data_IF_335022827604
#
_entry.id   IF_335022827604
#
_cell.length_a   1.000
_cell.length_b   1.000
_cell.length_c   1.000
_cell.angle_alpha   90.00
_cell.angle_beta   90.00
_cell.angle_gamma   90.00
#
_symmetry.space_group_name_H-M   'P 1'
#
loop_
_entity.id
_entity.type
_entity.pdbx_description
1 polymer ?
#
# COMPACT_ATOMS: atom_id res chain seq x y z
N UNK A 1 37.54 0.61 -4.35
CA UNK A 1 36.24 1.08 -4.12
C UNK A 1 35.84 1.13 -2.31
N UNK A 2 35.75 2.18 -2.22
CA UNK A 2 35.07 2.43 -0.84
C UNK A 2 33.95 1.62 -0.22
N UNK A 3 33.80 0.88 0.82
CA UNK A 3 32.66 0.07 0.98
C UNK A 3 31.39 0.98 1.92
N UNK A 4 30.10 0.13 1.63
CA UNK A 4 28.83 0.96 1.97
C UNK A 4 28.67 1.59 3.59
N UNK A 5 28.99 2.40 4.13
CA UNK A 5 28.39 1.70 5.65
C UNK A 5 26.90 1.53 5.68
N UNK A 6 26.64 0.67 7.07
CA UNK A 6 25.46 0.30 7.64
C UNK A 6 24.20 1.15 6.92
N UNK A 7 24.22 2.57 7.18
CA UNK A 7 23.60 4.22 6.84
C UNK A 7 23.64 4.07 5.47
N UNK A 8 24.11 3.55 4.58
CA UNK A 8 23.81 3.83 3.30
C UNK A 8 24.10 5.49 2.95
N UNK A 9 24.90 6.17 4.35
CA UNK A 9 24.90 7.35 4.21
C UNK A 9 26.42 7.81 3.09
N UNK A 10 27.01 7.16 2.81
CA UNK A 10 27.67 7.49 1.87
C UNK A 10 27.86 6.91 0.73
N UNK A 11 26.39 7.06 -0.11
CA UNK A 11 26.20 6.13 -1.04
C UNK A 11 26.78 6.49 -1.96
N UNK A 12 26.71 8.23 -1.99
CA UNK A 12 27.40 9.16 -3.42
C UNK A 12 28.86 8.39 -3.44
N UNK A 13 29.76 8.37 -2.38
CA UNK A 13 31.10 8.42 -2.61
C UNK A 13 31.25 7.13 -2.72
N UNK A 14 31.06 6.20 -3.33
CA UNK A 14 30.72 4.46 -3.82
C UNK A 14 31.25 4.51 -5.68
N UNK A 15 30.81 6.08 -5.88
CA UNK A 15 31.07 5.96 -7.28
C UNK A 15 32.52 6.96 -7.95
N UNK A 16 32.47 6.55 -8.81
CA UNK A 16 33.11 7.92 -9.40
C UNK A 16 33.24 9.37 -9.34
N UNK A 17 34.12 10.25 -9.14
CA UNK A 17 33.81 11.60 -9.20
C UNK A 17 33.16 12.47 -10.15
N UNK A 18 33.69 12.00 -11.04
CA UNK A 18 33.44 12.35 -13.10
C UNK A 18 31.95 11.89 -13.06
N UNK A 19 31.17 11.04 -12.62
CA UNK A 19 29.60 10.82 -13.05
C UNK A 19 28.93 11.71 -12.82
N UNK A 20 28.54 12.35 -14.22
CA UNK A 20 27.11 13.21 -13.96
C UNK A 20 25.96 12.68 -13.01
N UNK A 21 25.25 13.71 -13.30
CA UNK A 21 24.17 13.84 -12.17
C UNK A 21 23.45 12.43 -12.29
N UNK A 22 22.88 12.47 -13.56
CA UNK A 22 22.10 11.24 -14.40
C UNK A 22 22.65 10.11 -14.33
N UNK A 23 23.96 9.99 -14.34
CA UNK A 23 24.89 8.82 -14.21
C UNK A 23 25.18 8.19 -12.84
N UNK A 24 25.33 8.73 -11.95
CA UNK A 24 25.11 9.09 -10.68
C UNK A 24 23.77 8.58 -10.17
N UNK A 25 22.45 9.03 -10.22
CA UNK A 25 21.64 8.32 -10.36
C UNK A 25 21.10 7.00 -10.40
N UNK A 26 21.24 7.01 -11.55
CA UNK A 26 21.10 5.65 -12.44
C UNK A 26 22.12 4.64 -11.84
N UNK A 27 23.57 4.93 -11.61
CA UNK A 27 24.37 4.02 -10.97
C UNK A 27 23.80 3.75 -9.19
N UNK A 28 23.30 4.53 -8.68
CA UNK A 28 22.54 4.43 -7.31
C UNK A 28 21.51 3.09 -7.21
N UNK A 29 20.73 3.27 -8.44
CA UNK A 29 19.54 2.73 -8.55
C UNK A 29 19.84 1.15 -8.74
N UNK A 30 20.45 0.73 -9.75
CA UNK A 30 21.26 -0.17 -10.00
C UNK A 30 21.83 -1.34 -8.54
N UNK A 31 22.70 -0.20 -7.79
CA UNK A 31 23.06 -0.47 -6.93
C UNK A 31 22.39 -1.20 -5.60
N UNK A 32 20.72 -0.13 -5.90
CA UNK A 32 20.44 -0.28 -4.18
C UNK A 32 19.20 -1.56 -4.79
N UNK A 33 19.15 -2.07 -6.34
CA UNK A 33 18.45 -2.90 -6.84
C UNK A 33 18.96 -4.34 -6.47
N UNK A 34 20.65 -4.19 -6.87
CA UNK A 34 21.37 -5.37 -6.62
C UNK A 34 21.45 -6.08 -5.11
N UNK A 35 21.49 -4.85 -4.09
CA UNK A 35 21.57 -4.97 -3.07
C UNK A 35 20.37 -5.64 -2.06
N UNK A 36 18.96 -5.05 -2.57
CA UNK A 36 18.09 -5.74 -2.45
C UNK A 36 17.80 -7.10 -2.62
N UNK A 37 18.43 -7.36 -4.11
CA UNK A 37 18.18 -9.14 -4.81
C UNK A 37 18.85 -9.89 -3.56
N UNK A 38 20.27 -9.17 -3.10
CA UNK A 38 21.39 -10.02 -2.00
C UNK A 38 20.87 -10.32 -1.20
N UNK A 39 20.23 -9.14 -0.37
CA UNK A 39 19.39 -9.13 0.89
C UNK A 39 18.28 -9.82 1.12
N UNK A 40 17.47 -9.82 0.16
CA UNK A 40 16.07 -10.75 0.32
C UNK A 40 16.33 -12.18 -0.07
N UNK A 41 17.58 -12.25 -1.21
CA UNK A 41 18.23 -14.03 -1.25
C UNK A 41 18.82 -14.68 0.31
N UNK A 42 19.65 -13.71 0.92
CA UNK A 42 20.17 -14.08 2.44
C UNK A 42 19.15 -13.76 3.42
N UNK A 43 18.29 -13.51 3.39
CA UNK A 43 17.40 -13.64 4.45
C UNK A 43 15.41 -14.33 4.27
N UNK A 44 15.90 -14.89 3.12
CA UNK A 44 14.90 -15.45 2.42
C UNK A 44 13.04 -14.67 2.72
N UNK A 45 13.20 -13.19 2.13
CA UNK A 45 11.89 -12.54 2.54
C UNK A 45 12.41 -11.23 3.63
N UNK A 46 11.87 -10.27 3.60
CA UNK A 46 12.04 -9.29 4.88
C UNK A 46 11.32 -9.63 6.25
N UNK A 47 10.06 -10.69 6.42
CA UNK A 47 9.19 -10.76 7.69
C UNK A 47 9.20 -12.04 7.83
N UNK A 48 8.96 -12.39 9.01
CA UNK A 48 8.98 -13.62 9.88
C UNK A 48 7.76 -13.38 10.50
N UNK A 49 7.34 -14.27 11.00
CA UNK A 49 6.02 -14.23 12.11
C UNK A 49 6.73 -15.15 13.62
N UNK A 50 6.29 -14.38 14.69
CA UNK A 50 7.40 -14.66 15.96
C UNK A 50 6.14 -14.97 16.92
N UNK A 51 5.98 -16.05 17.92
CA UNK A 51 4.63 -16.09 19.15
C UNK A 51 5.08 -14.95 19.94
N UNK A 52 4.10 -14.10 20.59
CA UNK A 52 4.07 -13.40 21.54
C UNK A 52 4.67 -13.75 23.00
N UNK A 53 3.97 -15.21 23.02
CA UNK A 53 3.62 -16.37 24.49
C UNK A 53 4.80 -16.68 24.80
N UNK A 54 4.94 -16.43 26.09
CA UNK A 54 5.91 -17.51 26.54
C UNK A 54 5.32 -18.95 26.70
N UNK A 55 6.61 -20.25 26.87
CA UNK A 55 6.24 -21.94 27.14
C UNK A 55 7.17 -21.32 27.87
N UNK A 56 6.54 -21.75 29.58
CA UNK A 56 7.41 -22.47 30.33
C UNK A 56 7.38 -24.05 30.85
N UNK A 57 7.28 -24.74 30.08
CA UNK A 57 7.25 -26.02 29.67
C UNK A 57 6.44 -26.41 29.03
N UNK A 58 6.14 -27.93 28.62
CA UNK A 58 5.31 -28.66 27.51
C UNK A 58 3.85 -28.27 27.97
N UNK A 59 3.55 -28.50 29.10
CA UNK A 59 2.10 -28.55 29.76
C UNK A 59 1.45 -26.57 29.70
N UNK A 60 2.32 -25.68 29.31
CA UNK A 60 1.89 -24.95 28.56
C UNK A 60 1.08 -24.74 27.25
N UNK A 61 1.38 -25.24 26.85
CA UNK A 61 0.05 -25.96 25.43
C UNK A 61 -1.48 -25.98 25.73
N UNK A 62 -1.61 -26.95 26.83
CA UNK A 62 -2.67 -26.97 27.35
C UNK A 62 -3.57 -25.39 27.44
N UNK A 63 -2.44 -24.35 27.96
CA UNK A 63 -3.32 -23.00 28.01
C UNK A 63 -3.26 -22.55 26.43
N UNK A 64 -2.45 -22.62 25.74
CA UNK A 64 -2.19 -21.80 24.29
C UNK A 64 -2.68 -22.26 23.45
N UNK A 65 -2.78 -23.36 23.39
CA UNK A 65 -4.24 -24.67 22.27
C UNK A 65 -5.11 -25.82 23.44
N UNK A 66 -4.95 -26.93 23.24
CA UNK A 66 -6.52 -27.54 23.99
C UNK A 66 -5.62 -28.25 24.95
N UNK A 67 -6.97 -27.95 26.31
CA UNK A 67 -7.72 -27.28 25.83
C UNK A 67 -8.05 -25.82 26.19
N UNK A 68 -7.51 -25.25 26.59
CA UNK A 68 -7.46 -23.96 27.51
C UNK A 68 -8.37 -22.88 26.12
N UNK A 69 -7.42 -22.77 24.61
CA UNK A 69 -8.08 -21.95 24.00
C UNK A 69 -9.59 -22.45 23.66
N UNK A 70 -9.97 -23.25 24.16
CA UNK A 70 -11.92 -23.42 23.65
C UNK A 70 -12.74 -22.17 24.59
N UNK A 71 -12.13 -21.58 25.47
CA UNK A 71 -12.86 -20.83 26.34
C UNK A 71 -12.87 -18.98 25.27
N UNK A 72 -11.78 -19.10 25.11
CA UNK A 72 -11.34 -17.65 23.89
C UNK A 72 -12.28 -17.90 22.54
N UNK A 73 -12.02 -19.41 22.06
CA UNK A 73 -13.43 -19.60 20.93
C UNK A 73 -15.04 -19.12 21.17
N UNK A 74 -14.98 -19.81 22.20
CA UNK A 74 -16.61 -19.51 22.90
C UNK A 74 -16.77 -17.56 23.28
N UNK A 75 -15.97 -17.18 24.06
CA UNK A 75 -15.97 -16.00 24.26
C UNK A 75 -15.85 -15.16 22.62
N UNK A 76 -15.46 -15.21 21.85
CA UNK A 76 -15.16 -14.29 20.59
C UNK A 76 -16.51 -14.83 19.65
N UNK A 77 -16.96 -16.28 20.19
CA UNK A 77 -18.54 -16.58 19.36
C UNK A 77 -19.54 -15.55 20.06
N UNK A 78 -19.33 -15.13 21.51
CA UNK A 78 -20.70 -14.77 22.04
C UNK A 78 -20.73 -13.07 22.10
N UNK A 79 -19.37 -13.01 21.52
CA UNK A 79 -19.07 -11.48 21.43
C UNK A 79 -18.14 -11.36 20.76
N UNK A 80 -18.16 -10.84 19.32
CA UNK A 80 -17.38 -10.71 18.02
C UNK A 80 -15.97 -9.65 18.24
N UNK A 81 -16.34 -8.78 18.92
CA UNK A 81 -15.70 -7.61 19.16
C UNK A 81 -14.69 -8.00 20.07
N UNK A 82 -14.52 -8.94 21.34
CA UNK A 82 -13.46 -9.74 21.77
C UNK A 82 -12.25 -10.14 20.85
N UNK A 83 -12.47 -10.07 19.95
CA UNK A 83 -11.84 -10.75 19.05
C UNK A 83 -10.34 -9.94 18.85
N UNK A 84 -10.91 -8.54 19.03
CA UNK A 84 -9.52 -7.45 18.63
C UNK A 84 -8.78 -7.50 19.83
N UNK A 85 -9.01 -7.63 21.18
CA UNK A 85 -8.03 -8.00 22.55
C UNK A 85 -7.96 -9.63 22.52
N UNK A 86 -8.62 -10.56 21.89
CA UNK A 86 -7.70 -11.99 22.22
C UNK A 86 -7.34 -12.61 21.08
N UNK A 87 -6.99 -11.88 20.21
CA UNK A 87 -6.28 -12.31 19.06
C UNK A 87 -5.33 -11.15 18.73
N UNK A 88 -4.56 -11.68 17.37
CA UNK A 88 -3.80 -10.53 16.82
C UNK A 88 -4.24 -9.55 16.02
N UNK A 89 -5.88 -9.95 15.77
CA UNK A 89 -6.78 -9.44 15.12
C UNK A 89 -6.56 -7.52 15.25
N UNK A 90 -6.98 -7.43 16.31
CA UNK A 90 -6.36 -5.81 16.69
C UNK A 90 -5.46 -5.17 16.57
N UNK A 91 -4.20 -5.89 16.32
CA UNK A 91 -2.63 -5.13 15.53
C UNK A 91 -2.37 -6.15 14.20
N UNK A 92 -3.34 -6.41 13.35
CA UNK A 92 -2.91 -7.28 12.30
C UNK A 92 -3.70 -6.86 10.90
N UNK A 93 -2.57 -6.32 9.87
CA UNK A 93 -3.13 -5.82 8.82
C UNK A 93 -2.67 -6.35 7.82
N UNK A 94 -3.86 -6.72 6.60
CA UNK A 94 -3.91 -7.37 5.37
C UNK A 94 -3.40 -6.52 4.46
N UNK A 95 -2.12 -6.58 4.08
CA UNK A 95 -1.74 -6.08 2.95
C UNK A 95 -1.90 -6.67 1.51
N UNK A 96 -2.82 -6.49 0.82
CA UNK A 96 -3.23 -7.20 -0.34
C UNK A 96 -3.05 -6.45 -1.64
N UNK A 97 -3.15 -7.20 -2.83
CA UNK A 97 -2.12 -6.91 -4.04
C UNK A 97 -2.81 -7.98 -4.81
N UNK A 98 -3.30 -7.75 -6.14
CA UNK A 98 -3.45 -8.74 -7.45
C UNK A 98 -1.48 -8.44 -8.45
N UNK A 99 -0.95 -7.40 -7.98
CA UNK A 99 0.12 -6.74 -8.62
C UNK A 99 -0.03 -6.78 -10.22
N UNK A 100 -1.11 -5.87 -10.35
CA UNK A 100 -1.02 -5.50 -11.90
C UNK A 100 -0.72 -4.40 -11.99
N UNK A 101 -0.06 -3.60 -10.62
CA UNK A 101 0.43 -1.73 -10.95
C UNK A 101 1.94 -2.08 -9.91
N UNK A 102 2.96 -3.06 -9.86
CA UNK A 102 3.74 -2.87 -9.05
C UNK A 102 4.76 -1.61 -9.98
N UNK A 103 5.08 -0.77 -9.14
CA UNK A 103 5.35 0.51 -8.54
C UNK A 103 5.85 1.17 -10.26
N UNK A 104 6.88 1.31 -11.22
CA UNK A 104 7.08 1.84 -12.38
C UNK A 104 6.96 0.22 -13.63
N UNK A 105 7.24 -0.62 -12.81
CA UNK A 105 7.67 -2.28 -13.48
C UNK A 105 6.24 -2.75 -14.62
N UNK A 106 4.77 -2.36 -13.77
CA UNK A 106 3.58 -2.68 -14.39
C UNK A 106 2.71 -3.74 -13.75
N UNK A 107 2.28 -4.83 -14.36
CA UNK A 107 1.94 -5.82 -14.14
C UNK A 107 3.04 -6.81 -14.08
N UNK A 108 3.37 -7.49 -12.79
CA UNK A 108 4.25 -8.15 -11.76
C UNK A 108 4.17 -10.26 -11.81
N UNK A 109 2.84 -10.30 -12.28
CA UNK A 109 1.96 -11.49 -11.86
C UNK A 109 1.76 -11.14 -10.12
N UNK A 110 0.67 -12.29 -9.84
CA UNK A 110 0.47 -12.29 -8.61
C UNK A 110 1.45 -12.12 -7.48
N UNK A 111 2.27 -13.33 -7.63
CA UNK A 111 3.45 -13.44 -6.53
C UNK A 111 4.44 -12.72 -7.28
N UNK A 112 4.93 -12.16 -8.03
CA UNK A 112 6.04 -10.94 -8.47
C UNK A 112 5.67 -9.83 -7.20
N UNK A 113 4.31 -9.28 -6.87
CA UNK A 113 4.53 -8.22 -5.78
C UNK A 113 4.79 -8.38 -4.01
N UNK A 114 5.01 -9.55 -4.11
CA UNK A 114 5.66 -10.36 -2.62
C UNK A 114 6.83 -9.15 -2.34
N UNK A 115 7.51 -9.10 -3.06
CA UNK A 115 8.81 -8.23 -2.66
C UNK A 115 8.37 -6.71 -1.62
N UNK A 116 7.12 -6.11 -2.80
CA UNK A 116 6.74 -4.81 -2.12
C UNK A 116 5.74 -5.01 -1.13
N UNK A 117 4.86 -5.96 -0.83
CA UNK A 117 3.80 -6.14 0.04
C UNK A 117 4.54 -6.19 0.77
N UNK A 118 5.68 -7.44 1.46
CA UNK A 118 6.41 -7.53 2.09
C UNK A 118 7.33 -5.96 2.70
N UNK A 119 7.81 -5.52 1.95
CA UNK A 119 8.10 -3.70 1.94
C UNK A 119 6.97 -3.03 3.06
N UNK A 120 5.89 -2.98 2.34
CA UNK A 120 4.65 -2.55 3.02
C UNK A 120 4.29 -2.70 4.26
N UNK A 121 4.08 -4.03 4.49
CA UNK A 121 4.27 -4.87 6.18
C UNK A 121 5.55 -4.30 6.61
N UNK A 122 6.75 -4.45 6.56
CA UNK A 122 7.77 -3.86 6.65
C UNK A 122 7.64 -2.74 7.75
N UNK A 123 7.15 -1.73 6.66
CA UNK A 123 7.37 -0.18 6.72
C UNK A 123 6.28 0.20 8.07
N UNK A 124 5.00 -0.62 8.19
CA UNK A 124 3.91 -0.49 8.80
C UNK A 124 4.63 -1.58 10.07
N UNK A 125 5.29 -2.41 10.56
CA UNK A 125 6.02 -2.82 11.61
C UNK A 125 6.65 -1.72 12.11
N UNK A 126 7.77 -1.29 11.69
CA UNK A 126 9.15 -0.54 11.45
C UNK A 126 8.24 0.96 12.17
N UNK A 127 7.85 1.40 11.33
CA UNK A 127 6.97 2.91 11.57
C UNK A 127 6.35 2.90 12.60
N UNK A 128 5.08 2.00 12.66
CA UNK A 128 3.63 2.03 13.67
C UNK A 128 3.54 1.15 14.38
N UNK A 129 4.26 0.22 14.45
CA UNK A 129 4.35 -1.08 15.19
C UNK A 129 3.25 -1.99 15.00
N UNK A 130 2.79 -1.98 13.75
CA UNK A 130 1.65 -2.65 13.47
C UNK A 130 2.57 -3.95 12.41
N UNK A 131 1.41 -4.90 12.74
CA UNK A 131 1.79 -6.52 11.95
C UNK A 131 1.13 -6.13 10.37
N UNK A 132 1.63 -6.80 9.46
CA UNK A 132 1.60 -6.64 8.69
C UNK A 132 2.09 -7.93 7.46
N UNK A 133 0.50 -8.75 6.81
CA UNK A 133 0.82 -9.96 6.14
C UNK A 133 0.64 -9.59 4.78
N UNK A 134 1.80 -9.57 4.10
CA UNK A 134 1.61 -10.00 2.37
C UNK A 134 0.60 -11.00 1.85
N UNK A 135 -0.30 -10.67 1.23
CA UNK A 135 -1.49 -11.37 0.49
C UNK A 135 -1.61 -11.19 -0.80
N UNK A 136 -0.61 -11.56 -1.73
CA UNK A 136 -0.63 -11.89 -3.06
C UNK A 136 -2.05 -12.57 -3.55
N UNK A 137 -2.83 -11.89 -4.59
CA UNK A 137 -4.54 -12.38 -4.69
C UNK A 137 -4.14 -12.98 -6.32
N UNK A 138 -4.27 -14.30 -6.78
CA UNK A 138 -4.63 -14.58 -8.68
C UNK A 138 -6.06 -14.25 -8.90
N UNK A 139 -6.39 -12.70 -8.97
CA UNK A 139 -7.54 -11.92 -9.92
C UNK A 139 -7.79 -12.64 -10.67
N UNK A 140 -6.89 -13.42 -11.78
CA UNK A 140 -7.16 -13.80 -13.26
C UNK A 140 -8.62 -14.74 -13.15
N UNK A 141 -9.67 -14.26 -13.94
CA UNK A 141 -10.68 -14.95 -14.02
C UNK A 141 -10.35 -16.08 -15.76
N UNK A 142 -11.29 -17.11 -16.01
CA UNK A 142 -10.85 -17.85 -16.98
C UNK A 142 -10.40 -17.33 -18.71
N UNK A 143 -10.67 -16.23 -18.83
CA UNK A 143 -10.45 -15.27 -19.83
C UNK A 143 -8.74 -14.60 -19.48
N UNK A 144 -8.23 -15.49 -18.62
CA UNK A 144 -6.72 -14.13 -18.20
C UNK A 144 -7.04 -13.10 -17.98
N UNK A 145 -8.19 -12.00 -17.54
CA UNK A 145 -7.84 -11.08 -17.27
C UNK A 145 -8.36 -10.75 -15.74
N UNK A 146 -7.76 -10.17 -15.45
CA UNK A 146 -7.59 -9.43 -13.87
C UNK A 146 -9.13 -8.82 -14.09
N UNK A 147 -9.80 -9.75 -12.93
CA UNK A 147 -11.05 -9.68 -12.29
C UNK A 147 -10.96 -8.69 -10.79
N UNK A 148 -11.66 -7.63 -10.76
CA UNK A 148 -12.00 -6.91 -9.25
C UNK A 148 -12.37 -7.96 -8.65
N UNK A 149 -13.59 -8.37 -8.66
CA UNK A 149 -14.58 -9.08 -7.65
C UNK A 149 -14.04 -10.05 -7.13
N UNK A 150 -12.87 -10.87 -7.40
CA UNK A 150 -12.25 -12.06 -6.95
C UNK A 150 -11.33 -11.33 -5.73
N UNK A 151 -10.61 -10.24 -5.93
CA UNK A 151 -10.05 -9.54 -4.64
C UNK A 151 -11.38 -9.05 -3.67
N UNK A 152 -12.19 -8.70 -4.21
CA UNK A 152 -13.44 -8.16 -3.21
C UNK A 152 -13.80 -9.55 -2.38
N UNK A 153 -14.65 -10.60 -2.95
CA UNK A 153 -14.61 -11.67 -2.43
C UNK A 153 -13.77 -11.82 -1.67
N UNK A 154 -11.82 -12.38 -2.14
CA UNK A 154 -10.80 -12.87 -1.20
C UNK A 154 -10.97 -11.99 0.06
N UNK A 155 -11.22 -10.34 0.22
CA UNK A 155 -11.07 -9.38 1.11
C UNK A 155 -12.49 -9.89 2.32
N UNK A 156 -13.47 -9.75 1.56
CA UNK A 156 -14.50 -10.32 2.44
C UNK A 156 -14.46 -11.49 3.06
N UNK A 157 -14.04 -12.53 2.58
CA UNK A 157 -13.67 -13.74 3.23
C UNK A 157 -12.52 -13.87 4.42
N UNK A 158 -11.84 -12.86 4.48
CA UNK A 158 -10.28 -12.92 5.27
C UNK A 158 -10.76 -12.10 6.09
N UNK A 159 -11.64 -10.89 6.08
CA UNK A 159 -11.87 -9.80 7.10
C UNK A 159 -11.90 -10.27 8.35
N UNK A 160 -12.98 -11.46 8.97
CA UNK A 160 -12.73 -11.56 10.24
C UNK A 160 -11.19 -12.20 11.06
N UNK A 161 -10.13 -12.09 10.47
CA UNK A 161 -8.44 -12.54 11.09
C UNK A 161 -7.95 -10.86 10.68
N UNK A 162 -8.86 -9.71 10.29
CA UNK A 162 -7.67 -8.89 10.26
C UNK A 162 -8.68 -7.87 10.98
N UNK A 163 -7.56 -6.15 11.57
CA UNK A 163 -8.13 -5.22 12.26
C UNK A 163 -8.20 -4.25 11.03
N UNK A 164 -7.35 -4.72 9.87
CA UNK A 164 -7.28 -3.57 8.69
C UNK A 164 -7.36 -4.03 7.58
N UNK A 165 -7.41 -3.05 6.02
CA UNK A 165 -6.94 -3.83 4.92
C UNK A 165 -6.12 -2.74 4.33
N UNK A 166 -4.71 -2.52 4.04
CA UNK A 166 -3.95 -1.93 3.30
C UNK A 166 -4.45 -2.94 1.43
N UNK A 167 -4.96 -2.20 0.44
CA UNK A 167 -5.08 -2.32 -0.40
C UNK A 167 -3.55 -1.50 -1.54
N UNK A 168 -3.27 -2.39 -1.97
CA UNK A 168 -1.72 -2.01 -2.66
C UNK A 168 -1.70 -2.14 -4.36
N UNK A 169 -1.15 -1.44 -4.67
CA UNK A 169 -0.26 -2.09 -6.18
C UNK A 169 -1.48 -2.90 -7.63
N UNK A 170 -2.96 -2.19 -7.07
CA UNK A 170 -4.34 -2.46 -7.95
C UNK A 170 -4.18 -1.83 -9.20
N UNK A 171 -4.30 -2.12 -10.54
CA UNK A 171 -4.41 -0.94 -11.24
C UNK A 171 -5.88 -0.86 -11.42
N UNK A 172 -5.71 0.46 -11.93
CA UNK A 172 -7.13 1.71 -12.33
C UNK A 172 -7.24 0.91 -13.47
N UNK A 173 -8.79 0.73 -13.82
CA UNK A 173 -9.86 0.90 -12.94
C UNK A 173 -10.26 0.23 -11.46
N UNK A 174 -9.93 -0.59 -11.88
CA UNK A 174 -10.11 -1.80 -10.51
C UNK A 174 -10.15 -1.44 -9.47
N UNK A 175 -8.82 -0.79 -8.98
CA UNK A 175 -8.50 -0.16 -7.99
C UNK A 175 -9.35 0.30 -7.36
N UNK A 176 -10.14 1.52 -7.88
CA UNK A 176 -11.74 2.03 -7.60
C UNK A 176 -12.59 1.13 -7.29
N UNK A 177 -12.92 0.27 -7.73
CA UNK A 177 -14.18 -0.67 -7.72
C UNK A 177 -13.91 -1.30 -6.54
N UNK A 178 -12.76 -1.79 -6.21
CA UNK A 178 -12.12 -3.05 -5.06
C UNK A 178 -11.98 -1.93 -3.35
N UNK A 179 -11.85 -0.38 -3.59
CA UNK A 179 -11.53 0.14 -2.35
C UNK A 179 -13.29 0.38 -2.47
N UNK A 180 -14.06 1.10 -3.16
CA UNK A 180 -15.22 1.83 -2.91
C UNK A 180 -16.19 0.84 -2.19
N UNK A 181 -16.32 -0.72 -2.91
CA UNK A 181 -17.12 -1.87 -2.50
C UNK A 181 -16.64 -2.55 -1.20
N UNK A 182 -15.31 -2.31 -0.81
CA UNK A 182 -15.08 -3.32 0.53
C UNK A 182 -15.51 -1.67 1.53
N UNK A 183 -15.35 -0.69 1.31
CA UNK A 183 -14.84 0.75 2.55
C UNK A 183 -17.24 0.36 3.01
N UNK A 184 -17.71 0.30 1.94
CA UNK A 184 -19.21 0.10 2.28
C UNK A 184 -18.96 -1.24 2.82
N UNK A 185 -18.94 -2.36 2.55
CA UNK A 185 -18.72 -4.01 2.70
C UNK A 185 -18.26 -4.33 4.10
N UNK A 186 -17.07 -3.64 4.43
CA UNK A 186 -16.27 -4.68 5.56
C UNK A 186 -16.43 -3.60 7.11
N UNK A 187 -16.41 -4.32 7.58
CA UNK A 187 -16.27 -3.37 9.12
C UNK A 187 -15.41 -3.28 9.88
N UNK A 188 -14.15 -3.57 9.25
CA UNK A 188 -13.24 -2.98 9.17
C UNK A 188 -12.59 -1.54 8.48
N UNK A 189 -11.59 -0.90 8.54
CA UNK A 189 -11.05 0.43 7.91
C UNK A 189 -10.42 -0.58 6.67
N UNK A 190 -10.53 -0.05 5.49
CA UNK A 190 -9.84 -0.74 4.23
C UNK A 190 -9.89 0.70 3.64
N UNK A 191 -8.21 0.72 3.42
CA UNK A 191 -7.08 1.51 2.84
C UNK A 191 -6.67 1.24 1.33
N UNK A 192 -6.70 1.71 0.52
CA UNK A 192 -5.72 1.91 -0.93
C UNK A 192 -4.13 3.10 -0.79
N UNK A 193 -3.17 2.73 -0.81
CA UNK A 193 -2.37 3.80 -0.60
C UNK A 193 -1.79 4.42 -1.68
N UNK A 194 -1.45 3.99 -2.89
CA UNK A 194 -1.65 4.37 -3.98
C UNK A 194 -2.60 5.57 -4.54
N UNK A 195 -3.55 5.03 -3.95
CA UNK A 195 -4.76 6.22 -4.26
C UNK A 195 -5.07 7.63 -3.16
N UNK A 196 -4.93 7.33 -1.87
CA UNK A 196 -5.47 8.02 -0.66
C UNK A 196 -3.88 8.24 0.33
N UNK A 197 -2.90 7.43 0.26
CA UNK A 197 -1.97 7.73 0.69
C UNK A 197 -1.46 8.91 0.17
N UNK A 198 -1.13 8.56 -1.16
CA UNK A 198 -0.29 9.49 -1.85
C UNK A 198 -1.57 10.73 -2.18
N UNK A 199 -2.34 10.84 -1.93
CA UNK A 199 -3.72 11.75 -2.06
C UNK A 199 -3.23 12.80 -1.20
N UNK A 200 -3.32 11.85 -0.02
CA UNK A 200 -3.12 12.68 1.76
C UNK A 200 -2.04 13.63 1.99
N UNK A 201 -0.58 12.90 1.40
CA UNK A 201 0.65 13.85 1.81
C UNK A 201 0.66 14.64 0.61
N UNK A 202 0.20 14.57 -0.84
CA UNK A 202 0.55 15.47 -1.71
C UNK A 202 -0.74 16.98 -1.31
N UNK A 203 -1.88 16.39 -0.54
CA UNK A 203 -2.91 17.34 -0.10
C UNK A 203 -2.05 18.69 1.04
N UNK A 204 -1.38 17.69 2.34
CA UNK A 204 -0.51 18.28 3.31
C UNK A 204 0.65 19.12 2.71
N UNK A 205 0.99 18.77 1.53
CA UNK A 205 2.17 19.22 0.49
C UNK A 205 1.91 20.47 0.30
N UNK A 206 0.64 20.66 -0.33
CA UNK A 206 -0.07 21.88 -1.37
C UNK A 206 -0.26 22.89 -0.06
N UNK A 207 -1.28 22.91 0.55
CA UNK A 207 -1.57 23.47 1.99
C UNK A 207 -0.40 24.10 2.53
N UNK A 208 0.58 23.47 2.78
CA UNK A 208 1.50 24.36 3.50
C UNK A 208 2.94 25.07 2.07
N UNK A 209 2.72 24.74 0.87
CA UNK A 209 3.56 25.30 -0.04
C UNK A 209 2.44 26.71 -0.04
N UNK A 210 1.42 26.32 -0.38
CA UNK A 210 0.11 27.86 -0.24
C UNK A 210 0.30 28.66 1.08
N UNK A 211 0.90 28.14 2.12
CA UNK A 211 0.96 29.11 3.63
C UNK A 211 2.14 30.00 3.16
N UNK A 212 3.55 29.27 3.06
CA UNK A 212 4.78 29.57 2.41
C UNK A 212 4.29 30.70 1.30
N UNK A 213 3.55 30.65 0.05
CA UNK A 213 3.95 31.77 -0.52
C UNK A 213 2.94 33.01 -0.56
N UNK A 214 1.92 32.25 0.21
CA UNK A 214 0.79 33.54 0.98
C UNK A 214 -0.44 33.32 -0.42
N UNK A 215 -0.81 32.16 -0.44
CA UNK A 215 -1.91 32.08 -1.48
C UNK A 215 -2.92 30.90 -0.96
N UNK A 216 -4.35 31.57 -1.39
CA UNK A 216 -5.80 30.65 -1.27
C UNK A 216 -6.05 29.55 -1.93
N UNK A 217 -6.21 28.94 -1.20
CA UNK A 217 -6.48 27.05 -2.05
C UNK A 217 -7.40 27.42 -3.36
N UNK A 218 -8.49 28.22 -2.65
CA UNK A 218 -9.66 28.24 -3.42
C UNK A 218 -9.56 29.27 -4.60
N UNK A 219 -8.37 29.85 -4.84
CA UNK A 219 -8.40 31.04 -5.74
C UNK A 219 -6.79 30.66 -7.00
N UNK A 220 -5.99 29.63 -6.40
CA UNK A 220 -5.40 29.27 -7.11
C UNK A 220 -5.91 28.15 -8.43
N UNK A 221 -5.10 28.05 -9.48
CA UNK A 221 -4.71 27.48 -10.56
C UNK A 221 -4.23 26.31 -10.45
N UNK A 222 -4.49 24.73 -10.66
CA UNK A 222 -4.11 23.37 -10.29
C UNK A 222 -3.94 22.62 -11.86
N UNK A 223 -2.80 22.21 -11.82
CA UNK A 223 -2.44 21.67 -13.14
C UNK A 223 -2.14 20.05 -13.25
N UNK A 224 -2.89 19.30 -13.28
CA UNK A 224 -2.22 17.90 -12.97
C UNK A 224 -1.82 17.50 -14.42
N UNK A 225 -0.56 16.72 -14.20
CA UNK A 225 0.00 15.99 -15.51
C UNK A 225 -0.15 14.62 -15.26
N UNK A 226 -0.56 14.38 -15.69
CA UNK A 226 -1.10 12.70 -15.82
C UNK A 226 -2.76 12.89 -14.91
N UNK A 227 -3.56 11.13 -15.51
CA UNK A 227 -5.00 11.32 -14.82
C UNK A 227 -4.84 9.91 -14.63
N UNK A 228 -3.61 9.07 -13.80
CA UNK A 228 -3.57 8.00 -13.52
C UNK A 228 -4.29 7.83 -11.87
N UNK A 229 -4.61 6.93 -10.73
CA UNK A 229 -5.18 6.71 -9.32
C UNK A 229 -4.89 7.56 -8.64
N UNK A 230 -3.60 8.02 -8.42
CA UNK A 230 -3.14 8.70 -7.72
C UNK A 230 -3.40 10.20 -8.20
N UNK A 231 -3.41 10.63 -9.15
CA UNK A 231 -3.42 12.08 -9.57
C UNK A 231 -5.52 11.82 -9.63
N UNK A 232 -6.14 11.04 -9.92
CA UNK A 232 -7.71 11.42 -9.69
C UNK A 232 -8.14 11.39 -8.09
N UNK A 233 -7.63 10.62 -7.31
CA UNK A 233 -7.71 11.03 -6.00
C UNK A 233 -7.20 12.64 -5.36
N UNK A 234 -5.55 12.84 -5.58
CA UNK A 234 -5.49 14.00 -5.18
C UNK A 234 -6.80 15.12 -5.41
N UNK A 235 -7.21 15.21 -6.49
CA UNK A 235 -7.84 15.99 -7.17
C UNK A 235 -8.98 16.09 -6.27
N UNK A 236 -9.67 15.01 -5.87
CA UNK A 236 -10.83 14.86 -5.41
C UNK A 236 -10.81 15.37 -3.68
N UNK A 237 -9.44 15.02 -3.13
CA UNK A 237 -9.24 15.07 -1.78
C UNK A 237 -8.70 16.91 -1.49
N UNK A 238 -8.34 17.77 -2.72
CA UNK A 238 -8.09 18.86 -2.92
C UNK A 238 -9.51 19.48 -3.03
N UNK A 239 -10.25 19.03 -3.83
CA UNK A 239 -11.52 19.69 -4.42
C UNK A 239 -12.27 19.43 -3.05
N UNK A 240 -12.55 18.63 -2.10
CA UNK A 240 -12.96 18.26 -0.67
C UNK A 240 -12.12 19.48 0.28
N UNK A 241 -11.11 19.41 0.06
CA UNK A 241 -10.01 21.03 0.89
C UNK A 241 -10.61 22.11 0.59
N UNK A 242 -11.47 22.57 -0.26
CA UNK A 242 -11.48 23.89 -0.67
C UNK A 242 -11.27 24.13 -1.76
N UNK A 243 -10.76 23.44 -2.78
CA UNK A 243 -10.07 23.78 -3.86
C UNK A 243 -11.40 24.28 -5.08
N UNK A 244 -11.39 24.98 -5.38
CA UNK A 244 -12.39 25.50 -7.17
C UNK A 244 -12.11 24.50 -8.31
N UNK A 245 -13.11 23.63 -8.33
CA UNK A 245 -12.68 22.68 -9.33
C UNK A 245 -12.68 23.78 -11.06
N UNK A 246 -13.08 24.67 -11.19
CA UNK A 246 -13.06 25.23 -12.40
C UNK A 246 -12.01 26.19 -12.83
N UNK A 247 -10.96 25.74 -11.55
CA UNK A 247 -9.75 26.60 -12.27
C UNK A 247 -8.65 25.28 -12.10
N UNK A 248 -9.24 23.90 -11.74
CA UNK A 248 -8.16 22.51 -12.43
C UNK A 248 -8.25 22.40 -13.76
N UNK A 249 -7.22 21.87 -14.64
CA UNK A 249 -6.93 21.00 -15.34
C UNK A 249 -6.26 19.71 -15.52
N UNK A 250 -6.69 18.99 -15.94
CA UNK A 250 -5.82 17.48 -15.89
C UNK A 250 -5.70 17.20 -17.27
N UNK A 251 -4.00 16.73 -17.43
CA UNK A 251 -4.38 15.67 -18.75
C UNK A 251 -3.36 14.58 -18.73
N UNK A 252 -4.07 13.96 -19.31
CA UNK A 252 -3.81 12.09 -19.84
C UNK A 252 -2.50 12.08 -21.01
N UNK A 253 -1.95 11.30 -21.43
CA UNK A 253 -1.29 11.00 -22.98
C UNK A 253 -1.99 11.11 -24.26
N UNK A 254 -3.67 11.58 -24.13
CA UNK A 254 -4.09 12.30 -25.28
C UNK A 254 -4.16 13.91 -24.99
N UNK A 255 -3.83 14.13 -24.17
CA UNK A 255 -4.21 15.79 -23.47
C UNK A 255 -5.44 16.15 -22.87
N UNK A 256 -5.30 17.59 -22.91
CA UNK A 256 -6.84 17.68 -21.87
C UNK A 256 -7.73 16.88 -21.75
N UNK A 257 -8.60 16.79 -20.06
CA UNK A 257 -9.60 16.01 -19.95
C UNK A 257 -10.50 16.94 -20.11
N UNK A 258 -11.33 16.98 -21.11
CA UNK A 258 -12.78 17.66 -21.61
C UNK A 258 -13.87 16.92 -21.89
N UNK A 259 -15.08 17.68 -21.53
CA UNK A 259 -16.58 16.65 -21.82
C UNK A 259 -16.66 16.39 -23.28
N UNK A 260 -15.85 16.42 -24.53
CA UNK A 260 -16.43 17.10 -25.88
C UNK A 260 -14.97 15.81 -26.13
N UNK A 261 -14.31 14.99 -25.48
CA UNK A 261 -13.53 13.39 -25.56
C UNK A 261 -14.51 12.30 -25.79
N UNK A 262 -14.52 11.30 -26.75
CA UNK A 262 -14.98 10.48 -26.75
C UNK A 262 -14.67 9.06 -25.62
N UNK A 263 -13.53 9.17 -25.32
CA UNK A 263 -13.11 8.38 -24.87
C UNK A 263 -13.09 8.57 -23.14
N UNK A 264 -14.03 9.51 -22.72
CA UNK A 264 -14.19 10.17 -21.29
C UNK A 264 -15.86 10.14 -21.50
N UNK A 265 -16.54 9.11 -21.45
CA UNK A 265 -17.96 8.85 -21.32
C UNK A 265 -18.23 8.06 -20.03
N UNK A 266 -18.83 8.74 -18.86
CA UNK A 266 -19.57 8.35 -17.71
C UNK A 266 -19.96 7.18 -17.52
#
# INVERSE_FOLDING_TARGET
MKKPELSLSNLNELFPDDFSQEQLAKAKTLFLKELAYSCHKFYGGKIATMPKAGVYGFNWFNVWYTPGVSKISTTIRDDNDTSFDLSNRGNLVAVVSDSTRVLGDGDCTPSGGLGVMEGKAFLMKYLGGVDGVALCVNSYNDKGKHDPDKIIDFVKMAEPSFGAVNLEDISQPNCYKVLDTLREACNIPVWHDDAQGTGSVTLAGLINALRVVGKDLGKVRIVFNGAGASNTTIARLIIQAGADPSRMIMFDTTGTLHLGRDDIKA
#
